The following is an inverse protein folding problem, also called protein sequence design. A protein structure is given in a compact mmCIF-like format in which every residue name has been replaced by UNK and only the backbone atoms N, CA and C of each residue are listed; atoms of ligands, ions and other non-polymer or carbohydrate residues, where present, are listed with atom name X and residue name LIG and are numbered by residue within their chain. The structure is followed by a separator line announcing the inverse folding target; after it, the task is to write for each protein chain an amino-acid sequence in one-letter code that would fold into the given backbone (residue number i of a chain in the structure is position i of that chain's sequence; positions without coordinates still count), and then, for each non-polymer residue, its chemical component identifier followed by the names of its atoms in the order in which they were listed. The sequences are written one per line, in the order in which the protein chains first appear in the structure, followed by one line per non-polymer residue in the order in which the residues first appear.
data_IF_013328145747
#
_entry.id   IF_013328145747
#
_cell.length_a   1.000
_cell.length_b   1.000
_cell.length_c   1.000
_cell.angle_alpha   90.00
_cell.angle_beta   90.00
_cell.angle_gamma   90.00
#
_symmetry.space_group_name_H-M   'P 1'
#
loop_
_entity.id
_entity.type
_entity.pdbx_description
1 polymer ?
#
# COMPACT_ATOMS: atom_id res chain seq x y z
N UNK A 1 13.69 7.49 -10.49
CA UNK A 1 13.51 6.15 -12.05
C UNK A 1 13.55 7.38 -12.70
N UNK A 2 14.29 7.41 -14.16
CA UNK A 2 13.61 8.23 -15.75
C UNK A 2 12.40 7.68 -15.84
N UNK A 3 11.61 8.97 -16.08
CA UNK A 3 10.14 8.60 -16.47
C UNK A 3 10.25 7.76 -17.62
N UNK A 4 10.25 7.47 -18.77
CA UNK A 4 10.45 7.20 -20.20
C UNK A 4 10.26 5.37 -19.51
N UNK A 5 11.13 4.50 -18.53
CA UNK A 5 10.40 3.07 -18.62
C UNK A 5 9.46 2.71 -18.19
N UNK A 6 8.96 3.95 -17.10
CA UNK A 6 7.54 3.71 -16.61
C UNK A 6 6.39 4.14 -17.21
N UNK A 7 6.50 5.39 -18.01
CA UNK A 7 5.16 5.57 -19.27
C UNK A 7 5.52 4.94 -20.23
N UNK A 8 6.19 4.13 -20.72
CA UNK A 8 6.99 3.14 -21.52
C UNK A 8 5.66 1.44 -20.85
N UNK A 9 5.99 1.67 -19.65
CA UNK A 9 5.13 0.31 -18.97
C UNK A 9 4.00 0.52 -19.14
N UNK A 10 3.39 1.63 -18.82
CA UNK A 10 2.28 2.12 -18.76
C UNK A 10 1.23 1.91 -19.94
N UNK A 11 2.40 3.04 -20.97
CA UNK A 11 1.51 2.57 -22.29
C UNK A 11 1.81 1.06 -22.97
N UNK A 12 2.69 -0.03 -22.46
CA UNK A 12 2.32 -1.23 -23.14
C UNK A 12 1.42 -1.90 -22.18
N UNK A 13 0.82 -1.54 -20.71
CA UNK A 13 -0.34 -2.38 -20.20
C UNK A 13 -1.14 -1.72 -20.79
N UNK A 14 -2.13 -0.27 -21.29
CA UNK A 14 -2.94 0.31 -21.62
C UNK A 14 -3.36 -0.44 -22.88
N UNK A 15 -2.11 -0.74 -24.29
CA UNK A 15 -2.23 -1.27 -25.33
C UNK A 15 -2.18 -2.69 -24.78
N UNK A 16 -2.01 -3.50 -24.13
CA UNK A 16 -2.88 -4.87 -23.96
C UNK A 16 -4.22 -5.36 -23.51
N UNK A 17 -4.71 -4.29 -22.47
CA UNK A 17 -5.77 -3.50 -22.07
C UNK A 17 -6.66 -3.71 -23.33
N UNK A 18 -6.38 -2.61 -24.29
CA UNK A 18 -7.11 -2.29 -25.19
C UNK A 18 -6.98 -3.54 -26.12
N UNK A 19 -5.94 -4.56 -26.39
CA UNK A 19 -6.25 -5.60 -27.15
C UNK A 19 -7.32 -6.63 -26.99
N UNK A 20 -6.94 -6.52 -25.32
CA UNK A 20 -7.98 -7.88 -24.94
C UNK A 20 -9.24 -7.52 -24.87
N UNK A 21 -9.86 -5.76 -24.57
CA UNK A 21 -10.97 -5.87 -24.70
C UNK A 21 -11.69 -5.70 -26.18
N UNK A 22 -10.57 -5.44 -27.07
CA UNK A 22 -11.31 -5.46 -28.58
C UNK A 22 -11.71 -6.73 -29.13
N UNK A 23 -10.90 -7.99 -28.43
CA UNK A 23 -11.22 -9.40 -28.75
C UNK A 23 -12.28 -9.67 -27.74
N UNK A 24 -12.31 -9.53 -26.80
CA UNK A 24 -13.47 -9.89 -26.02
C UNK A 24 -14.74 -8.99 -26.41
N UNK A 25 -15.05 -7.97 -27.17
CA UNK A 25 -16.19 -6.79 -28.01
C UNK A 25 -16.42 -7.76 -29.07
N UNK A 26 -15.69 -8.20 -29.84
CA UNK A 26 -16.00 -9.00 -31.15
C UNK A 26 -16.57 -10.31 -30.39
N UNK A 27 -16.12 -11.14 -29.71
CA UNK A 27 -16.07 -12.58 -29.42
C UNK A 27 -18.07 -12.43 -28.85
N UNK A 28 -18.54 -11.01 -28.43
CA UNK A 28 -19.49 -10.81 -27.92
C UNK A 28 -20.91 -10.21 -28.30
N UNK A 29 -20.34 -9.38 -29.27
CA UNK A 29 -21.30 -8.25 -29.71
C UNK A 29 -21.99 -8.68 -31.46
N UNK A 30 -22.65 -8.47 -31.64
CA UNK A 30 -22.65 -8.04 -33.23
C UNK A 30 -21.75 -7.21 -34.08
N UNK A 31 -21.43 -7.46 -35.36
CA UNK A 31 -20.03 -6.39 -35.52
C UNK A 31 -20.01 -5.06 -35.26
N UNK A 32 -21.56 -4.74 -36.01
CA UNK A 32 -21.79 -3.02 -35.91
C UNK A 32 -21.53 -2.74 -34.62
N UNK A 33 -22.18 -3.44 -33.41
CA UNK A 33 -22.16 -3.17 -32.17
C UNK A 33 -21.01 -3.16 -31.68
N UNK A 34 -19.92 -3.98 -31.83
CA UNK A 34 -18.33 -4.41 -31.48
C UNK A 34 -17.54 -3.22 -32.45
N UNK A 35 -17.60 -3.04 -33.47
CA UNK A 35 -17.07 -1.71 -33.92
C UNK A 35 -17.41 -0.35 -33.37
N UNK A 36 -18.39 0.39 -32.57
CA UNK A 36 -19.17 1.04 -32.01
C UNK A 36 -18.47 1.09 -30.36
N UNK A 37 -18.49 -0.02 -29.66
CA UNK A 37 -17.74 -0.08 -28.45
C UNK A 37 -16.54 0.24 -28.68
N UNK A 38 -15.71 -0.48 -29.48
CA UNK A 38 -13.93 -0.80 -29.51
C UNK A 38 -13.63 0.91 -29.68
N UNK A 39 -14.10 1.84 -30.47
CA UNK A 39 -13.85 3.43 -30.80
C UNK A 39 -14.14 3.93 -29.22
N UNK A 40 -15.02 3.43 -28.89
CA UNK A 40 -15.38 4.21 -27.24
C UNK A 40 -14.39 3.85 -26.39
N UNK A 41 -13.89 2.45 -26.41
CA UNK A 41 -12.90 1.45 -25.72
C UNK A 41 -11.14 2.42 -25.91
N UNK A 42 -11.31 2.69 -27.19
CA UNK A 42 -10.03 3.42 -28.04
C UNK A 42 -10.09 4.85 -27.11
N UNK A 43 -10.82 5.35 -27.37
CA UNK A 43 -11.24 6.84 -26.77
C UNK A 43 -10.85 6.93 -24.94
N UNK A 44 -11.80 5.93 -24.75
CA UNK A 44 -11.35 5.22 -23.16
C UNK A 44 -9.99 5.76 -22.90
N UNK A 45 -9.06 4.44 -23.16
CA UNK A 45 -7.63 4.36 -23.40
C UNK A 45 -6.72 5.44 -23.59
N UNK A 46 -7.33 6.26 -24.90
CA UNK A 46 -6.41 7.33 -24.98
C UNK A 46 -6.94 8.69 -24.19
N UNK A 47 -7.63 8.41 -23.54
CA UNK A 47 -8.33 9.68 -22.26
C UNK A 47 -7.15 9.39 -20.98
N UNK A 48 -7.25 7.90 -20.70
CA UNK A 48 -6.20 7.06 -19.23
C UNK A 48 -4.89 7.65 -19.41
N UNK A 49 -4.68 7.02 -20.92
CA UNK A 49 -3.12 7.43 -21.20
C UNK A 49 -2.59 8.90 -20.95
N UNK A 50 -2.97 9.41 -21.58
CA UNK A 50 -3.11 11.41 -21.72
C UNK A 50 -3.36 11.52 -20.01
N UNK A 51 -4.53 10.99 -19.45
CA UNK A 51 -4.86 11.28 -17.80
C UNK A 51 -3.13 10.53 -16.77
N UNK A 52 -2.89 9.46 -16.96
CA UNK A 52 -1.71 9.03 -16.46
C UNK A 52 -0.82 9.20 -16.53
N UNK A 53 -0.35 9.72 -17.89
CA UNK A 53 1.32 9.99 -18.70
C UNK A 53 1.36 11.42 -18.59
N UNK A 54 0.47 11.85 -19.05
CA UNK A 54 0.56 13.88 -19.20
C UNK A 54 0.44 14.58 -18.09
N UNK A 55 -0.59 14.05 -17.40
CA UNK A 55 -0.93 14.50 -16.13
C UNK A 55 0.15 14.67 -14.90
N UNK A 56 0.92 14.01 -14.61
CA UNK A 56 2.00 14.17 -13.85
C UNK A 56 3.01 15.05 -14.54
N UNK A 57 3.29 15.28 -15.67
CA UNK A 57 3.93 15.76 -16.33
C UNK A 57 3.85 17.56 -16.71
N UNK A 58 2.31 17.48 -16.68
CA UNK A 58 2.12 18.78 -16.94
C UNK A 58 1.52 20.00 -15.49
N UNK A 59 0.91 19.03 -14.18
CA UNK A 59 0.37 19.13 -13.61
C UNK A 59 1.28 19.37 -11.93
N UNK A 60 2.24 20.32 -11.52
CA UNK A 60 2.35 20.12 -10.77
C UNK A 60 1.42 19.57 -8.80
N UNK A 61 0.61 20.02 -9.17
CA UNK A 61 -0.80 19.50 -8.33
C UNK A 61 -1.96 19.48 -8.76
N UNK A 62 -2.57 17.97 -8.23
CA UNK A 62 -3.31 17.74 -8.99
C UNK A 62 -4.68 18.11 -8.53
N UNK A 63 -4.88 19.66 -8.00
CA UNK A 63 -5.60 20.55 -8.05
C UNK A 63 -6.74 21.12 -8.76
N UNK A 64 -8.20 20.84 -8.12
CA UNK A 64 -9.29 21.30 -9.51
C UNK A 64 -9.44 20.38 -10.40
N UNK A 65 -9.28 20.65 -11.54
CA UNK A 65 -10.13 20.16 -12.53
C UNK A 65 -9.25 19.05 -13.24
N UNK A 66 -7.67 19.31 -12.96
CA UNK A 66 -6.64 18.09 -13.38
C UNK A 66 -6.81 17.60 -12.30
N UNK A 67 -6.66 17.03 -11.51
CA UNK A 67 -7.17 16.04 -10.32
C UNK A 67 -8.39 15.49 -10.79
N UNK A 68 -9.50 16.04 -11.04
CA UNK A 68 -11.14 15.58 -11.80
C UNK A 68 -10.71 14.77 -12.47
N UNK A 69 -10.18 15.55 -13.53
CA UNK A 69 -9.82 14.37 -15.16
C UNK A 69 -9.11 12.88 -14.48
N UNK A 70 -7.47 13.08 -13.70
CA UNK A 70 -7.00 12.06 -13.37
C UNK A 70 -7.89 11.06 -12.92
N UNK A 71 -8.74 11.53 -12.19
CA UNK A 71 -9.10 10.27 -11.20
C UNK A 71 -10.18 10.10 -11.44
N UNK A 72 -11.35 10.31 -13.37
CA UNK A 72 -11.81 9.54 -13.58
C UNK A 72 -10.93 8.61 -14.70
N UNK A 73 -9.77 9.00 -15.41
CA UNK A 73 -8.92 8.43 -15.83
C UNK A 73 -8.57 7.37 -15.80
N UNK A 74 -8.05 7.12 -14.18
CA UNK A 74 -8.15 5.60 -13.45
C UNK A 74 -9.45 5.42 -13.38
N UNK A 75 -10.72 5.60 -12.62
CA UNK A 75 -12.07 4.90 -12.85
C UNK A 75 -12.28 4.61 -14.44
N UNK A 76 -12.00 5.09 -15.35
CA UNK A 76 -12.42 4.48 -16.80
C UNK A 76 -11.16 3.22 -16.82
N UNK A 77 -9.83 3.24 -16.35
CA UNK A 77 -8.89 2.37 -16.59
C UNK A 77 -9.82 0.72 -15.78
N UNK A 78 -9.86 0.93 -14.43
CA UNK A 78 -10.01 0.04 -13.42
C UNK A 78 -11.25 -0.33 -14.31
N UNK A 79 -12.53 -0.03 -14.81
CA UNK A 79 -13.15 -0.57 -15.18
C UNK A 79 -13.39 -0.92 -16.15
N UNK A 80 -12.42 -0.43 -16.51
CA UNK A 80 -11.77 -1.71 -18.02
C UNK A 80 -11.21 -3.24 -18.13
N UNK A 81 -10.67 -2.96 -17.03
CA UNK A 81 -9.56 -3.96 -16.33
C UNK A 81 -10.78 -5.02 -15.94
N UNK A 82 -11.42 -4.72 -15.12
CA UNK A 82 -12.21 -5.48 -14.43
C UNK A 82 -13.39 -6.40 -15.34
N UNK A 83 -14.05 -5.18 -16.29
CA UNK A 83 -14.86 -5.43 -17.54
C UNK A 83 -14.03 -7.00 -18.05
N UNK A 84 -12.54 -6.62 -18.28
CA UNK A 84 -12.06 -7.68 -19.10
C UNK A 84 -11.88 -8.75 -18.33
N UNK A 85 -11.91 -9.31 -17.23
CA UNK A 85 -11.73 -10.42 -16.04
C UNK A 85 -12.68 -10.30 -15.53
N UNK A 86 -14.32 -10.11 -15.99
CA UNK A 86 -15.16 -10.45 -15.44
C UNK A 86 -15.94 -11.20 -16.68
N UNK A 87 -15.22 -11.04 -18.46
CA UNK A 87 -15.66 -11.84 -19.59
C UNK A 87 -14.80 -12.89 -19.08
N UNK A 88 -13.46 -13.09 -19.08
CA UNK A 88 -12.97 -14.03 -18.97
C UNK A 88 -12.99 -14.90 -17.85
N UNK A 89 -13.38 -14.66 -16.84
CA UNK A 89 -14.16 -15.59 -16.20
C UNK A 89 -15.57 -16.37 -16.87
N UNK A 90 -16.27 -15.46 -16.82
CA UNK A 90 -17.35 -15.78 -17.99
C UNK A 90 -17.33 -16.20 -18.91
N UNK A 91 -16.62 -16.60 -19.71
CA UNK A 91 -15.99 -17.57 -20.64
C UNK A 91 -15.56 -18.80 -20.43
N UNK A 92 -14.45 -18.61 -19.41
CA UNK A 92 -14.25 -19.94 -18.78
C UNK A 92 -14.83 -20.50 -18.03
N UNK A 93 -15.44 -20.18 -17.45
CA UNK A 93 -16.92 -20.55 -16.47
C UNK A 93 -17.49 -21.43 -17.33
N UNK A 94 -18.08 -21.18 -18.85
CA UNK A 94 -18.71 -21.42 -19.90
C UNK A 94 -18.08 -22.72 -20.51
N UNK A 95 -16.39 -22.68 -20.50
CA UNK A 95 -16.05 -23.71 -20.89
C UNK A 95 -16.15 -25.07 -20.41
N UNK A 96 -15.48 -24.44 -18.77
CA UNK A 96 -15.55 -25.41 -17.71
C UNK A 96 -16.97 -26.57 -17.77
N UNK A 97 -18.26 -25.89 -17.63
CA UNK A 97 -19.54 -26.27 -17.53
C UNK A 97 -19.96 -27.12 -18.64
N UNK A 98 -19.61 -26.75 -20.15
CA UNK A 98 -19.60 -27.66 -21.43
C UNK A 98 -18.95 -28.64 -21.19
N UNK A 99 -17.74 -28.96 -20.42
CA UNK A 99 -16.74 -30.38 -20.25
C UNK A 99 -17.81 -31.17 -19.39
N UNK A 100 -18.75 -31.05 -19.13
CA UNK A 100 -19.54 -31.96 -17.92
C UNK A 100 -21.13 -32.66 -18.81
N UNK A 101 -20.68 -32.46 -20.34
CA UNK A 101 -21.62 -33.45 -21.02
C UNK A 101 -22.57 -32.88 -21.93
N UNK A 102 -22.82 -33.01 -23.03
CA UNK A 102 -23.56 -32.38 -24.36
C UNK A 102 -25.01 -31.77 -23.90
N UNK A 103 -24.92 -30.66 -23.44
CA UNK A 103 -25.85 -29.13 -23.16
C UNK A 103 -25.93 -29.07 -24.55
N UNK A 104 -27.13 -29.46 -25.42
CA UNK A 104 -27.65 -28.45 -26.44
C UNK A 104 -28.22 -27.54 -25.47
N UNK A 105 -27.89 -26.06 -25.88
CA UNK A 105 -27.95 -25.03 -25.18
C UNK A 105 -27.98 -23.69 -26.50
N UNK A 106 -29.00 -23.54 -26.92
CA UNK A 106 -29.66 -22.45 -27.63
C UNK A 106 -29.70 -21.09 -26.68
N UNK A 107 -29.67 -21.91 -24.76
CA UNK A 107 -29.22 -20.79 -23.56
C UNK A 107 -28.19 -19.71 -24.03
N UNK A 108 -26.87 -19.73 -24.46
CA UNK A 108 -25.18 -19.06 -24.58
C UNK A 108 -26.15 -17.80 -24.94
N UNK A 109 -26.66 -17.45 -26.02
CA UNK A 109 -26.75 -16.04 -26.46
C UNK A 109 -28.02 -15.05 -25.89
N UNK A 110 -28.83 -16.17 -25.36
CA UNK A 110 -29.61 -14.62 -24.24
C UNK A 110 -29.36 -14.90 -22.96
N UNK A 111 -28.50 -15.48 -22.34
CA UNK A 111 -27.50 -15.87 -21.27
C UNK A 111 -26.54 -14.75 -21.08
N UNK A 112 -25.61 -14.76 -21.97
CA UNK A 112 -24.74 -14.13 -22.50
C UNK A 112 -25.18 -12.00 -22.60
N UNK A 113 -26.11 -12.35 -23.27
CA UNK A 113 -27.07 -10.78 -23.74
C UNK A 113 -27.46 -10.85 -22.27
N UNK A 114 -28.16 -11.04 -21.41
CA UNK A 114 -28.33 -10.65 -19.82
C UNK A 114 -27.56 -10.21 -19.20
N UNK A 115 -26.22 -11.82 -19.29
CA UNK A 115 -25.17 -11.23 -18.34
C UNK A 115 -23.63 -10.03 -18.89
N UNK A 116 -23.95 -9.33 -20.40
CA UNK A 116 -23.29 -8.98 -20.79
C UNK A 116 -23.99 -6.96 -20.60
N UNK A 117 -24.86 -7.48 -20.22
CA UNK A 117 -25.43 -5.97 -19.58
C UNK A 117 -24.79 -5.56 -18.51
N UNK A 118 -25.48 -6.67 -17.31
CA UNK A 118 -24.26 -6.93 -16.26
C UNK A 118 -23.14 -6.62 -15.93
N UNK A 119 -22.20 -7.17 -16.54
CA UNK A 119 -20.84 -6.84 -16.29
C UNK A 119 -20.21 -5.66 -16.63
N UNK A 120 -20.52 -4.84 -17.62
CA UNK A 120 -20.15 -3.11 -17.39
C UNK A 120 -20.90 -2.60 -16.18
N UNK A 121 -22.15 -2.80 -15.98
CA UNK A 121 -22.36 -2.12 -14.94
C UNK A 121 -22.20 -2.47 -13.16
N UNK A 122 -21.39 -3.77 -13.56
CA UNK A 122 -20.36 -4.60 -12.02
C UNK A 122 -19.29 -3.53 -11.84
N UNK A 123 -18.57 -3.73 -13.46
CA UNK A 123 -17.60 -3.24 -13.43
C UNK A 123 -17.11 -2.01 -13.86
N UNK A 124 -18.45 -1.27 -13.78
CA UNK A 124 -18.32 -0.02 -13.49
C UNK A 124 -18.10 0.30 -11.92
N UNK A 125 -19.32 -0.05 -11.29
CA UNK A 125 -19.58 -0.02 -9.58
C UNK A 125 -17.82 -0.44 -9.16
N UNK A 126 -17.46 -1.54 -9.78
CA UNK A 126 -16.27 -1.64 -8.96
C UNK A 126 -15.32 -0.55 -9.41
N UNK A 127 -14.90 0.17 -10.34
CA UNK A 127 -14.04 0.84 -10.64
C UNK A 127 -14.91 2.20 -9.63
N UNK A 128 -15.58 3.04 -9.51
CA UNK A 128 -16.47 4.23 -8.92
C UNK A 128 -15.68 3.81 -7.44
N UNK A 129 -16.43 2.33 -6.69
CA UNK A 129 -16.03 2.32 -5.62
C UNK A 129 -14.75 2.61 -5.17
N UNK A 130 -13.62 1.60 -5.50
CA UNK A 130 -12.38 1.51 -5.61
C UNK A 130 -11.78 3.22 -5.53
N UNK A 131 -12.33 3.71 -6.86
CA UNK A 131 -11.57 5.17 -7.38
C UNK A 131 -11.77 5.94 -6.52
N UNK A 132 -13.47 6.15 -6.02
CA UNK A 132 -13.84 7.26 -5.52
C UNK A 132 -14.04 7.16 -3.86
N UNK A 133 -14.54 5.54 -3.19
CA UNK A 133 -14.45 5.47 -2.00
C UNK A 133 -13.77 4.84 -1.29
N UNK A 134 -12.95 3.23 -1.55
CA UNK A 134 -12.37 2.44 -1.23
C UNK A 134 -11.18 2.84 -0.52
N UNK A 135 -10.24 3.80 -1.68
CA UNK A 135 -8.97 4.62 -1.55
C UNK A 135 -9.03 5.45 -0.29
N UNK A 136 -10.21 6.31 0.52
CA UNK A 136 -10.00 6.95 1.08
C UNK A 136 -10.66 6.25 2.54
N UNK A 137 -11.09 5.59 2.22
CA UNK A 137 -12.32 4.93 3.52
C UNK A 137 -10.86 4.01 4.34
N UNK A 138 -10.32 5.00 5.27
CA UNK A 138 -8.97 4.31 5.95
C UNK A 138 -10.07 3.84 7.36
N UNK A 139 -9.89 2.51 7.55
CA UNK A 139 -10.38 1.73 8.71
C UNK A 139 -9.01 1.67 9.59
N UNK A 140 -9.84 1.71 11.25
CA UNK A 140 -8.76 1.44 11.92
C UNK A 140 -8.57 -0.30 12.07
N UNK A 141 -7.61 -0.78 12.57
CA UNK A 141 -7.02 -1.94 12.96
C UNK A 141 -6.16 -1.51 14.51
N UNK A 142 -7.04 -3.05 15.28
CA UNK A 142 -6.62 -2.63 16.47
C UNK A 142 -6.04 -4.29 17.60
N UNK A 143 -4.75 -4.52 17.69
CA UNK A 143 -4.31 -5.44 17.62
C UNK A 143 -3.63 -5.91 19.35
N UNK A 144 -4.14 -6.39 19.85
CA UNK A 144 -2.99 -6.55 21.38
C UNK A 144 -1.86 -7.83 20.76
N UNK A 145 -1.19 -7.40 21.30
CA UNK A 145 0.11 -8.17 21.31
C UNK A 145 0.71 -9.03 22.90
N UNK A 146 0.19 -10.25 22.65
CA UNK A 146 0.78 -10.97 23.94
C UNK A 146 2.38 -10.90 23.81
N UNK A 147 3.27 -10.25 25.00
CA UNK A 147 4.49 -10.62 25.11
C UNK A 147 5.25 -10.84 26.40
N UNK A 148 5.94 -12.37 26.06
CA UNK A 148 6.06 -13.64 26.95
C UNK A 148 7.31 -12.26 27.86
N UNK A 149 7.25 -12.17 29.57
CA UNK A 149 7.90 -11.54 30.37
C UNK A 149 7.76 -10.16 30.23
N UNK A 150 6.78 -9.20 30.28
CA UNK A 150 6.76 -8.42 29.48
C UNK A 150 6.48 -7.21 30.72
N UNK A 151 7.41 -6.18 30.75
CA UNK A 151 7.70 -5.63 32.41
C UNK A 151 6.40 -4.87 32.12
N UNK A 152 6.32 -4.93 34.03
CA UNK A 152 4.71 -4.31 34.38
C UNK A 152 4.34 -2.80 33.61
N UNK A 153 5.85 -1.95 33.63
CA UNK A 153 5.53 -0.25 32.94
C UNK A 153 5.22 -0.92 31.79
N UNK A 154 5.46 -1.92 30.47
CA UNK A 154 4.87 -1.70 29.39
C UNK A 154 3.85 -2.20 29.19
N UNK A 155 3.34 -3.01 30.14
CA UNK A 155 1.57 -3.11 29.87
C UNK A 155 0.30 -1.88 29.60
N UNK A 156 0.03 -2.12 28.35
CA UNK A 156 -0.63 -1.30 27.66
C UNK A 156 -0.28 -0.18 26.49
N UNK A 157 1.35 -0.23 26.61
CA UNK A 157 1.81 0.72 25.88
C UNK A 157 1.08 0.67 24.26
N UNK A 158 0.91 1.82 23.63
CA UNK A 158 0.28 1.56 22.98
C UNK A 158 1.06 2.28 21.54
N UNK A 159 1.03 1.22 20.69
CA UNK A 159 1.80 1.89 19.21
C UNK A 159 0.98 2.26 18.34
N UNK A 160 1.08 3.28 17.58
CA UNK A 160 0.45 3.48 16.56
C UNK A 160 0.98 3.54 15.10
N UNK A 161 1.05 2.98 14.15
CA UNK A 161 1.63 2.70 12.78
C UNK A 161 1.18 3.25 11.86
N UNK A 162 1.84 4.34 10.79
CA UNK A 162 1.76 4.75 9.49
C UNK A 162 2.52 4.06 8.64
N UNK A 163 2.34 3.85 7.40
CA UNK A 163 3.42 3.59 6.37
C UNK A 163 2.16 4.22 4.97
N UNK A 164 3.68 4.24 4.14
CA UNK A 164 3.31 4.22 2.91
C UNK A 164 2.16 5.45 2.66
N UNK A 165 2.46 6.42 2.65
CA UNK A 165 1.62 7.84 2.58
C UNK A 165 1.67 8.05 1.23
N UNK A 166 2.39 8.10 0.72
CA UNK A 166 2.85 8.66 -0.93
C UNK A 166 2.54 9.76 -1.19
N UNK A 167 2.81 10.90 0.04
CA UNK A 167 2.33 12.45 0.02
C UNK A 167 3.05 12.57 -1.84
N UNK A 168 1.93 13.66 -2.05
CA UNK A 168 2.25 13.74 -3.71
C UNK A 168 0.82 13.82 -4.21
N UNK A 169 0.92 13.38 -5.68
CA UNK A 169 -0.38 12.96 -6.52
C UNK A 169 -1.50 13.03 -6.02
N UNK A 170 -1.67 12.20 -5.09
CA UNK A 170 -2.82 11.39 -4.71
C UNK A 170 -3.33 11.41 -3.29
N UNK A 171 -2.13 11.63 -2.76
CA UNK A 171 -2.37 12.03 -1.19
C UNK A 171 -2.16 13.65 -0.53
N UNK A 172 -2.84 14.44 -0.50
CA UNK A 172 -2.23 16.27 -0.04
C UNK A 172 -1.84 15.58 1.44
N UNK A 173 -1.36 17.44 1.54
CA UNK A 173 -0.53 17.21 2.72
C UNK A 173 -2.04 17.34 3.62
N UNK A 174 -3.19 18.04 3.41
CA UNK A 174 -4.61 17.99 3.93
C UNK A 174 -5.46 16.88 4.54
N UNK A 175 -4.77 15.60 3.22
CA UNK A 175 -4.95 14.49 3.70
C UNK A 175 -4.27 13.87 5.27
N UNK A 176 -2.97 13.92 4.91
CA UNK A 176 -2.05 13.81 6.01
C UNK A 176 -2.15 14.56 7.00
N UNK A 177 -2.56 15.74 6.85
CA UNK A 177 -2.95 16.53 8.51
C UNK A 177 -4.15 15.68 8.86
N UNK A 178 -5.12 15.41 8.35
CA UNK A 178 -6.05 14.38 8.81
C UNK A 178 -6.19 13.06 9.47
N UNK A 179 -4.96 12.62 8.67
CA UNK A 179 -4.63 11.40 8.58
C UNK A 179 -3.39 10.89 10.11
N UNK A 180 -2.95 12.22 10.71
CA UNK A 180 -2.43 12.31 11.88
C UNK A 180 -3.17 12.58 13.05
N UNK A 181 -4.02 13.45 12.51
CA UNK A 181 -4.93 14.19 13.85
C UNK A 181 -6.00 12.81 14.20
N UNK A 182 -6.58 12.17 13.21
CA UNK A 182 -7.25 10.59 13.49
C UNK A 182 -6.37 9.41 14.23
N UNK A 183 -5.19 9.99 13.83
CA UNK A 183 -3.93 8.68 14.47
C UNK A 183 -3.74 9.51 15.98
N UNK A 184 -3.94 10.57 16.32
CA UNK A 184 -3.74 11.27 17.11
C UNK A 184 -4.73 10.62 18.55
N UNK A 185 -5.52 11.37 17.94
CA UNK A 185 -7.07 10.86 18.66
C UNK A 185 -6.99 9.06 18.99
N UNK A 186 -6.32 8.28 18.45
CA UNK A 186 -6.33 6.87 19.13
C UNK A 186 -5.60 7.17 20.51
N UNK A 187 -4.99 8.15 20.70
CA UNK A 187 -4.28 8.56 22.47
C UNK A 187 -3.44 7.51 22.38
N UNK A 188 -2.18 7.03 20.99
CA UNK A 188 -1.25 6.13 21.77
C UNK A 188 0.00 6.85 22.15
N UNK A 189 0.92 5.59 22.85
CA UNK A 189 1.83 6.40 23.31
C UNK A 189 3.37 6.96 22.12
N UNK A 190 3.33 5.95 21.21
CA UNK A 190 4.23 5.89 20.02
C UNK A 190 3.25 6.11 18.64
N UNK A 191 4.27 6.62 18.05
CA UNK A 191 3.52 7.33 16.30
C UNK A 191 4.90 6.40 15.84
N UNK A 192 4.91 5.41 15.14
CA UNK A 192 5.87 4.84 13.90
C UNK A 192 5.75 4.95 12.29
N UNK A 193 6.51 5.37 11.94
CA UNK A 193 6.34 5.91 10.70
C UNK A 193 7.02 5.08 9.43
N UNK A 194 6.84 4.12 9.13
CA UNK A 194 7.08 2.50 8.45
C UNK A 194 7.74 2.90 6.91
N UNK A 195 8.23 4.55 6.68
CA UNK A 195 8.93 4.67 5.38
C UNK A 195 7.71 4.82 4.25
N UNK A 196 8.06 5.44 3.35
CA UNK A 196 7.15 5.73 1.88
C UNK A 196 6.17 6.62 2.38
N UNK A 197 6.81 7.64 2.61
CA UNK A 197 6.04 8.66 3.49
C UNK A 197 5.97 10.18 2.35
N UNK A 198 7.15 9.89 1.71
CA UNK A 198 7.57 11.33 0.41
C UNK A 198 7.21 10.47 -0.69
N UNK A 199 6.50 11.39 -2.03
CA UNK A 199 6.44 11.34 -3.49
C UNK A 199 6.77 12.09 -4.27
N UNK A 200 6.86 13.64 -3.23
CA UNK A 200 7.13 14.74 -3.93
C UNK A 200 7.94 15.93 -3.16
N UNK A 201 9.59 15.84 -3.75
CA UNK A 201 10.21 16.95 -3.08
C UNK A 201 9.97 18.33 -2.56
N UNK A 202 8.94 19.05 -3.47
CA UNK A 202 8.39 19.93 -2.91
C UNK A 202 7.72 20.16 -1.35
N UNK A 203 7.00 18.78 -1.50
CA UNK A 203 6.09 19.07 -0.30
C UNK A 203 7.21 18.11 1.08
N UNK A 204 8.50 17.49 0.87
CA UNK A 204 9.06 17.34 1.91
C UNK A 204 9.03 17.73 3.50
N UNK A 205 9.86 18.79 3.13
CA UNK A 205 10.24 20.27 4.45
C UNK A 205 8.52 20.38 5.08
N UNK A 206 7.67 20.77 4.14
CA UNK A 206 6.19 21.03 5.19
C UNK A 206 5.33 19.62 5.49
N UNK A 207 5.90 18.18 4.93
CA UNK A 207 5.10 17.36 5.35
C UNK A 207 6.29 16.83 6.70
N UNK A 208 7.46 17.31 6.84
CA UNK A 208 8.37 16.82 8.17
C UNK A 208 8.05 17.70 9.25
N UNK A 209 7.35 18.97 9.15
CA UNK A 209 7.04 20.01 10.04
C UNK A 209 6.26 20.00 10.23
N UNK A 210 4.74 19.52 9.52
CA UNK A 210 3.52 18.93 9.55
C UNK A 210 3.86 17.85 10.68
N UNK A 211 4.57 16.70 10.59
CA UNK A 211 4.44 15.45 11.57
C UNK A 211 5.14 16.05 12.74
N UNK A 212 6.17 16.94 12.63
CA UNK A 212 6.51 17.36 14.16
C UNK A 212 5.32 18.16 14.97
N UNK A 213 4.52 18.94 14.37
CA UNK A 213 3.74 19.24 15.28
C UNK A 213 2.49 18.69 16.16
N UNK A 214 2.96 17.56 15.37
CA UNK A 214 1.90 16.15 16.48
C UNK A 214 2.54 15.74 17.55
N UNK A 215 4.26 16.18 17.72
CA UNK A 215 4.75 15.02 18.52
C UNK A 215 4.43 15.08 20.20
N UNK A 216 4.15 16.30 20.68
CA UNK A 216 3.57 16.25 21.57
C UNK A 216 2.04 15.54 21.81
N UNK A 217 1.50 14.78 20.63
CA UNK A 217 0.47 14.15 21.37
C UNK A 217 0.58 12.56 21.36
N UNK A 218 2.22 12.26 21.45
CA UNK A 218 2.70 10.94 21.66
C UNK A 218 3.79 11.57 22.54
N UNK A 219 3.00 10.64 23.55
CA UNK A 219 4.23 10.63 25.08
C UNK A 219 5.42 9.98 24.80
N UNK A 220 5.60 8.85 24.28
CA UNK A 220 7.17 8.37 23.30
C UNK A 220 7.38 8.98 22.11
N UNK A 221 7.00 9.89 21.64
CA UNK A 221 7.38 10.20 20.30
C UNK A 221 6.75 9.59 19.05
N UNK A 222 7.50 10.72 18.01
CA UNK A 222 7.10 9.96 16.52
C UNK A 222 9.03 8.87 16.08
N UNK A 223 8.65 8.11 15.66
CA UNK A 223 9.75 7.51 15.06
C UNK A 223 9.64 7.35 13.77
N UNK A 224 10.60 7.48 13.14
CA UNK A 224 10.80 7.25 11.65
C UNK A 224 11.49 6.02 11.02
N UNK A 225 11.51 5.39 10.10
CA UNK A 225 12.53 5.09 9.19
C UNK A 225 11.83 5.02 7.43
N UNK A 226 13.14 4.80 6.83
CA UNK A 226 13.01 5.27 5.57
C UNK A 226 12.19 3.98 4.57
N UNK A 227 11.84 4.15 3.85
CA UNK A 227 11.08 3.30 2.54
C UNK A 227 12.49 3.29 1.56
N UNK A 228 11.47 3.02 0.59
CA UNK A 228 12.22 2.67 -0.95
C UNK A 228 11.98 4.22 -1.57
N UNK A 229 11.15 4.70 -1.18
CA UNK A 229 10.37 6.29 -2.69
C UNK A 229 11.60 7.24 -1.65
N UNK A 230 11.78 6.94 0.02
CA UNK A 230 12.48 8.33 0.14
C UNK A 230 14.07 8.31 -0.60
N UNK A 231 14.55 7.25 -0.34
CA UNK A 231 15.97 6.89 -1.29
C UNK A 231 15.87 7.34 -2.46
N UNK A 232 14.73 7.46 -3.49
CA UNK A 232 14.28 8.06 -4.91
C UNK A 232 14.14 9.54 -4.95
N UNK A 233 14.02 10.20 -3.68
CA UNK A 233 13.70 11.55 -3.48
C UNK A 233 14.92 11.98 -3.33
N UNK A 234 15.00 13.65 -3.01
CA UNK A 234 15.98 14.68 -2.32
C UNK A 234 15.96 14.00 -0.55
N UNK A 235 16.88 12.41 -0.93
CA UNK A 235 17.10 12.33 1.09
C UNK A 235 17.86 12.99 1.66
N UNK A 236 18.94 13.67 1.43
CA UNK A 236 19.51 14.32 2.43
C UNK A 236 18.44 16.12 2.71
N UNK A 237 17.95 16.20 1.87
CA UNK A 237 16.82 17.46 2.39
C UNK A 237 15.84 16.81 3.41
N UNK A 238 15.27 15.41 3.18
CA UNK A 238 14.87 14.87 3.70
C UNK A 238 15.52 14.58 5.40
N UNK A 239 16.50 14.06 5.43
CA UNK A 239 17.28 13.93 6.42
C UNK A 239 17.62 15.12 7.34
N UNK A 240 17.79 16.50 6.83
CA UNK A 240 18.02 17.46 7.07
C UNK A 240 16.70 18.15 7.93
N UNK A 241 15.68 17.85 7.31
CA UNK A 241 14.07 18.55 7.22
C UNK A 241 14.12 17.67 9.06
N UNK A 242 14.30 16.16 9.37
CA UNK A 242 13.72 15.61 10.13
C UNK A 242 14.88 15.95 11.26
N UNK A 243 15.79 16.12 10.95
CA UNK A 243 16.95 16.76 11.99
C UNK A 243 16.59 18.12 12.63
N UNK A 244 15.98 18.93 12.58
CA UNK A 244 15.73 19.73 13.04
C UNK A 244 14.48 19.94 13.46
N UNK A 245 13.87 18.96 14.19
CA UNK A 245 12.68 18.07 14.92
C UNK A 245 13.16 17.60 15.81
N UNK A 246 11.91 17.10 16.56
CA UNK A 246 12.17 15.68 17.86
C UNK A 246 12.20 14.28 17.06
N UNK A 247 11.53 13.81 15.55
CA UNK A 247 11.32 12.90 15.33
C UNK A 247 12.54 12.15 15.17
N UNK A 248 12.29 11.25 15.76
CA UNK A 248 13.80 10.01 16.10
C UNK A 248 13.47 9.22 14.57
N UNK A 249 14.67 9.41 13.72
CA UNK A 249 15.20 8.96 12.66
C UNK A 249 15.72 7.75 13.16
N UNK A 250 15.71 6.85 13.05
CA UNK A 250 16.42 5.26 12.89
C UNK A 250 16.77 4.52 11.53
N UNK A 251 18.45 4.56 11.17
CA UNK A 251 18.94 4.02 10.50
C UNK A 251 19.54 2.68 10.34
N UNK A 252 19.28 1.53 10.55
CA UNK A 252 20.41 0.38 10.68
C UNK A 252 20.73 0.98 12.76
N UNK A 253 19.69 1.24 13.06
CA UNK A 253 20.21 1.40 14.88
C UNK A 253 18.73 1.10 15.52
N UNK A 254 19.27 1.29 17.00
CA UNK A 254 18.15 1.24 18.07
C UNK A 254 18.01 2.41 19.23
N UNK A 255 17.42 2.33 19.08
CA UNK A 255 17.17 3.22 20.49
C UNK A 255 16.26 2.85 21.50
N UNK A 256 16.29 3.25 23.07
CA UNK A 256 15.48 3.14 23.98
C UNK A 256 14.29 4.16 23.83
N UNK A 257 12.81 3.69 23.86
CA UNK A 257 11.45 4.34 24.05
C UNK A 257 11.28 5.10 25.24
N UNK A 258 11.46 4.14 26.20
CA UNK A 258 10.96 4.55 27.70
C UNK A 258 11.80 4.64 28.42
N UNK A 259 11.63 5.68 29.62
CA UNK A 259 12.81 5.55 30.18
C UNK A 259 12.68 4.16 31.03
N UNK A 260 13.09 4.07 32.21
CA UNK A 260 13.59 3.15 33.50
C UNK A 260 14.56 1.89 33.31
N UNK A 261 14.40 0.66 34.65
CA UNK A 261 15.39 -0.43 34.22
C UNK A 261 15.55 -0.94 32.83
N UNK A 262 14.25 -1.51 32.32
CA UNK A 262 14.07 -2.48 31.47
C UNK A 262 12.63 -1.79 30.19
N UNK A 263 13.35 -0.49 29.38
CA UNK A 263 12.50 0.08 28.46
C UNK A 263 12.28 -0.39 26.95
N UNK A 264 11.49 -0.11 26.40
CA UNK A 264 11.11 -0.67 25.59
C UNK A 264 12.27 -0.22 24.28
N UNK A 265 12.69 -0.96 23.62
CA UNK A 265 13.22 -0.34 21.98
C UNK A 265 12.74 -0.12 20.83
N UNK A 266 13.28 0.64 20.33
CA UNK A 266 12.47 0.81 18.76
C UNK A 266 14.25 0.14 18.30
N UNK A 267 13.79 -0.63 17.03
CA UNK A 267 15.31 -1.12 16.13
C UNK A 267 14.71 -0.68 15.30
N UNK A 268 15.52 0.07 14.23
CA UNK A 268 15.38 0.60 12.29
C UNK A 268 16.00 0.36 11.71
N UNK A 269 15.35 -0.08 10.62
CA UNK A 269 16.27 -0.60 9.63
C UNK A 269 16.30 0.01 7.95
N UNK A 270 17.30 0.38 7.90
CA UNK A 270 17.49 1.07 6.15
C UNK A 270 16.93 0.11 5.27
N UNK A 271 16.26 0.51 3.77
CA UNK A 271 16.09 -0.55 2.90
C UNK A 271 16.68 -1.08 2.23
N UNK A 272 17.08 -1.93 1.93
CA UNK A 272 18.05 -3.11 1.46
C UNK A 272 17.69 -2.74 -0.58
N UNK A 273 18.55 -2.58 -1.44
CA UNK A 273 18.63 -2.54 -2.70
C UNK A 273 19.17 -3.48 -3.68
N UNK A 274 19.78 -4.46 -2.95
CA UNK A 274 20.42 -5.78 -3.60
C UNK A 274 19.63 -6.07 -4.29
N UNK A 275 19.45 -7.61 -4.85
CA UNK A 275 18.78 -8.75 -4.78
C UNK A 275 18.91 -9.62 -4.94
N UNK A 276 18.04 -10.77 -4.91
CA UNK A 276 18.41 -12.32 -5.04
C UNK A 276 19.69 -12.55 -3.44
N UNK A 277 20.45 -13.12 -3.84
CA UNK A 277 21.05 -13.45 -2.22
C UNK A 277 21.89 -12.29 -2.08
N UNK A 278 22.02 -11.68 -2.33
CA UNK A 278 23.07 -10.04 -2.25
C UNK A 278 21.36 -9.40 -1.00
N UNK A 279 20.84 -9.54 -1.71
CA UNK A 279 19.36 -8.64 -0.69
C UNK A 279 19.50 -9.09 0.62
N UNK A 280 19.22 -10.74 0.66
CA UNK A 280 19.45 -11.36 2.17
C UNK A 280 20.71 -10.90 3.08
N UNK A 281 21.73 -11.07 1.78
CA UNK A 281 22.76 -10.57 3.06
C UNK A 281 22.18 -9.36 3.64
N UNK A 282 22.04 -8.64 2.73
CA UNK A 282 21.80 -6.78 2.93
C UNK A 282 20.98 -6.72 4.05
N UNK A 283 20.09 -7.68 3.67
CA UNK A 283 18.93 -7.04 4.76
C UNK A 283 19.09 -7.99 6.05
N UNK A 284 20.12 -9.43 6.04
CA UNK A 284 20.28 -9.53 7.80
C UNK A 284 21.49 -8.65 7.96
N UNK A 285 22.35 -8.03 7.29
CA UNK A 285 23.29 -7.33 7.95
C UNK A 285 22.96 -5.90 8.60
N UNK A 286 21.31 -5.23 7.63
CA UNK A 286 21.31 -4.08 8.50
C UNK A 286 20.66 -4.33 9.85
N UNK A 287 19.85 -5.58 9.97
CA UNK A 287 19.12 -6.28 11.36
C UNK A 287 20.03 -6.38 12.32
N UNK A 288 21.45 -7.15 12.19
CA UNK A 288 22.40 -7.44 12.97
C UNK A 288 23.42 -5.93 13.51
N UNK A 289 23.15 -4.74 12.88
CA UNK A 289 23.60 -3.98 12.94
C UNK A 289 22.49 -3.02 14.00
N UNK A 290 21.38 -3.01 13.84
CA UNK A 290 19.84 -2.01 14.57
C UNK A 290 20.44 -3.22 15.65
N UNK A 291 20.08 -3.79 15.76
CA UNK A 291 20.27 -4.70 17.21
C UNK A 291 21.82 -4.90 18.03
N UNK A 292 22.75 -4.20 17.63
CA UNK A 292 24.05 -4.05 18.17
C UNK A 292 23.89 -4.06 19.45
N UNK A 293 23.42 -2.76 19.46
CA UNK A 293 23.25 -1.99 20.75
C UNK A 293 21.90 -2.38 21.99
N UNK A 294 20.81 -3.33 20.84
CA UNK A 294 19.84 -3.72 21.97
C UNK A 294 20.60 -4.83 23.26
N UNK A 295 20.26 -4.59 24.47
CA UNK A 295 20.56 -5.27 25.59
C UNK A 295 19.74 -6.61 25.19
N UNK A 296 20.59 -7.84 26.38
CA UNK A 296 20.02 -8.93 25.64
C UNK A 296 18.77 -9.11 26.89
N UNK A 297 17.67 -9.67 26.30
CA UNK A 297 16.40 -9.61 26.66
C UNK A 297 15.59 -8.25 26.86
N UNK A 298 16.21 -7.70 26.21
CA UNK A 298 15.13 -6.00 26.18
C UNK A 298 14.52 -6.17 24.88
N UNK A 299 12.34 -5.96 26.00
CA UNK A 299 11.85 -5.76 24.87
C UNK A 299 11.59 -5.02 23.78
N UNK A 300 11.98 -5.35 22.32
CA UNK A 300 12.17 -4.99 20.88
C UNK A 300 10.93 -4.60 20.10
N UNK A 301 10.61 -3.63 19.22
CA UNK A 301 9.96 -3.90 18.36
C UNK A 301 11.18 -3.41 16.81
N UNK A 302 10.68 -4.32 16.15
CA UNK A 302 11.64 -3.90 14.90
C UNK A 302 10.70 -3.07 14.15
N UNK A 303 11.11 -1.59 13.13
CA UNK A 303 10.73 -1.16 12.42
C UNK A 303 11.25 -1.54 11.22
N UNK A 304 10.71 -2.08 10.28
CA UNK A 304 11.55 -1.61 8.60
C UNK A 304 10.79 -1.49 7.74
N UNK A 305 10.68 -0.95 6.74
CA UNK A 305 9.68 -1.22 5.64
C UNK A 305 9.47 -2.10 4.42
N UNK A 306 10.64 -3.25 4.61
CA UNK A 306 10.63 -4.40 3.46
C UNK A 306 10.03 -5.29 4.46
N UNK A 307 8.21 -5.97 3.94
CA UNK A 307 8.04 -7.18 4.32
C UNK A 307 9.07 -8.41 5.65
N UNK A 308 10.09 -8.72 4.62
CA UNK A 308 10.82 -10.24 4.69
C UNK A 308 11.37 -9.94 6.02
N UNK A 309 12.25 -8.26 6.75
CA UNK A 309 12.41 -8.51 7.75
C UNK A 309 11.40 -9.08 8.94
N UNK A 310 10.35 -9.37 8.65
CA UNK A 310 9.71 -10.29 9.80
C UNK A 310 10.51 -11.11 10.07
N UNK A 311 11.20 -12.25 8.91
CA UNK A 311 12.17 -13.26 9.11
C UNK A 311 13.55 -12.40 10.31
N UNK A 312 13.87 -11.79 9.97
CA UNK A 312 15.03 -11.00 10.87
C UNK A 312 14.55 -10.89 12.39
N UNK A 313 13.28 -9.91 12.55
CA UNK A 313 13.12 -9.89 13.80
C UNK A 313 12.80 -11.18 14.22
N UNK A 314 12.25 -12.41 14.30
CA UNK A 314 11.98 -13.25 14.44
C UNK A 314 13.91 -13.87 14.76
N UNK A 315 14.74 -13.60 13.90
CA UNK A 315 15.91 -14.36 14.32
C UNK A 315 16.70 -13.20 15.23
N UNK A 316 16.29 -12.58 15.55
CA UNK A 316 16.80 -11.47 16.54
C UNK A 316 15.44 -11.59 18.06
N UNK A 317 14.49 -12.47 17.82
CA UNK A 317 13.87 -12.46 19.01
C UNK A 317 12.84 -11.41 19.30
N UNK A 318 13.39 -9.90 18.26
CA UNK A 318 12.03 -9.38 18.11
C UNK A 318 10.47 -9.11 19.12
N UNK A 319 9.83 -8.77 19.93
CA UNK A 319 8.44 -9.20 20.13
C UNK A 319 7.73 -8.53 18.94
N UNK A 320 7.82 -7.86 18.02
CA UNK A 320 6.86 -7.25 17.05
C UNK A 320 7.79 -6.89 15.79
N UNK A 321 7.55 -7.14 14.28
CA UNK A 321 8.07 -6.07 13.01
C UNK A 321 7.29 -5.78 12.44
N UNK A 322 7.58 -4.36 12.72
CA UNK A 322 6.19 -3.40 11.97
C UNK A 322 7.15 -3.25 10.99
N UNK A 323 6.42 -3.35 9.25
CA UNK A 323 6.05 -3.47 8.07
C UNK A 323 5.48 -3.05 7.55
N UNK A 324 5.79 -2.26 5.83
CA UNK A 324 4.86 -1.66 4.94
C UNK A 324 5.26 -2.13 3.78
N UNK A 325 5.40 -1.41 2.38
CA UNK A 325 5.83 -1.38 1.39
C UNK A 325 4.80 -2.33 0.07
N UNK A 326 3.77 -2.94 0.43
CA UNK A 326 2.98 -4.08 -0.44
C UNK A 326 1.90 -3.22 -0.72
N UNK A 327 1.24 -2.24 0.48
CA UNK A 327 -0.11 -1.99 0.02
C UNK A 327 -1.19 -2.91 0.11
N UNK A 328 -0.79 -4.35 0.78
CA UNK A 328 -1.86 -5.68 0.92
C UNK A 328 -1.80 -5.46 -0.89
N UNK A 329 -1.29 -5.32 -1.80
CA UNK A 329 -1.56 -5.45 -3.09
C UNK A 329 -2.47 -4.59 -3.48
N UNK A 330 -3.23 -3.69 -2.80
CA UNK A 330 -4.16 -2.55 -3.05
C UNK A 330 -5.61 -3.40 -4.00
N UNK A 331 -5.36 -5.02 -4.31
CA UNK A 331 -6.62 -5.34 -4.79
C UNK A 331 -6.44 -6.43 -4.09
N UNK A 332 -8.02 -7.00 -3.50
CA UNK A 332 -8.11 -8.47 -2.62
C UNK A 332 -9.64 -8.60 -2.95
N UNK A 333 -10.07 -9.74 -2.59
CA UNK A 333 -11.49 -10.30 -2.42
C UNK A 333 -11.42 -11.01 -1.02
N UNK A 334 -12.18 -11.03 -0.41
CA UNK A 334 -12.50 -10.57 1.37
C UNK A 334 -11.22 -10.73 1.91
N UNK A 335 -10.34 -10.09 1.35
CA UNK A 335 -9.15 -9.93 2.76
C UNK A 335 -7.99 -10.21 1.95
N UNK A 336 -8.61 -11.27 1.26
CA UNK A 336 -6.85 -12.22 0.30
C UNK A 336 -6.24 -11.26 -0.70
N UNK A 337 -5.49 -11.30 -0.38
CA UNK A 337 -4.61 -10.18 -2.22
C UNK A 337 -4.69 -10.52 -3.34
N UNK A 338 -4.93 -10.29 -3.96
CA UNK A 338 -5.51 -11.04 -5.76
C UNK A 338 -3.61 -11.39 -6.53
N UNK A 339 -2.38 -10.32 -5.79
CA UNK A 339 -1.66 -10.82 -6.40
C UNK A 339 -0.73 -10.85 -5.02
N UNK A 340 -0.42 -11.92 -4.91
CA UNK A 340 0.49 -11.60 -3.49
C UNK A 340 2.06 -12.05 -3.90
N UNK A 341 2.69 -10.54 -4.36
CA UNK A 341 4.36 -10.37 -5.21
C UNK A 341 5.26 -10.90 -4.32
N UNK A 342 4.86 -10.64 -2.93
CA UNK A 342 5.78 -10.41 -1.33
C UNK A 342 5.39 -11.84 -0.33
N UNK A 343 6.38 -12.17 -0.13
CA UNK A 343 6.62 -13.59 1.00
C UNK A 343 5.61 -13.17 2.03
N UNK A 344 5.69 -11.53 2.41
CA UNK A 344 4.16 -11.61 3.43
C UNK A 344 3.58 -9.77 2.67
N UNK A 345 2.75 -10.27 2.54
CA UNK A 345 1.50 -9.41 1.66
C UNK A 345 0.99 -8.13 2.42
N UNK A 346 0.37 -8.98 3.67
CA UNK A 346 -1.05 -7.84 4.28
C UNK A 346 -1.09 -8.54 5.88
N UNK A 347 -1.83 -8.00 7.03
CA UNK A 347 -1.98 -7.87 7.47
C UNK A 347 -0.91 -8.98 9.14
N UNK A 348 -1.53 -9.56 10.34
CA UNK A 348 -0.95 -10.02 10.86
C UNK A 348 0.37 -11.51 10.23
N UNK A 349 1.21 -11.67 10.34
CA UNK A 349 2.02 -12.63 10.46
C UNK A 349 2.95 -13.61 11.52
N UNK A 350 2.58 -14.84 11.64
CA UNK A 350 2.76 -15.93 12.55
C UNK A 350 4.20 -16.37 12.36
N UNK A 351 5.43 -16.37 12.21
CA UNK A 351 6.38 -17.26 12.33
C UNK A 351 7.21 -17.84 13.10
N UNK A 352 7.51 -18.68 13.26
CA UNK A 352 8.57 -19.26 14.25
C UNK A 352 8.55 -18.60 16.04
N UNK A 353 7.04 -18.43 16.39
CA UNK A 353 6.66 -18.06 17.60
C UNK A 353 6.77 -16.50 17.30
N UNK A 354 6.79 -15.79 16.46
CA UNK A 354 7.11 -14.60 16.29
C UNK A 354 6.28 -13.53 15.72
N UNK A 355 5.90 -12.50 16.17
CA UNK A 355 4.90 -11.98 15.14
C UNK A 355 5.13 -10.92 14.48
N UNK A 356 4.72 -10.69 12.81
CA UNK A 356 5.28 -9.78 12.15
C UNK A 356 3.94 -8.95 11.97
N UNK A 357 4.06 -8.02 11.51
CA UNK A 357 2.48 -6.58 10.52
C UNK A 357 3.04 -6.24 9.43
N UNK A 358 2.12 -6.66 8.39
CA UNK A 358 2.53 -6.14 7.13
C UNK A 358 1.66 -4.84 6.98
N UNK A 359 1.56 -3.51 7.09
CA UNK A 359 0.55 -2.73 6.61
C UNK A 359 0.04 -2.52 5.30
N UNK A 360 -1.20 -1.81 4.88
CA UNK A 360 -1.86 -1.99 4.03
C UNK A 360 -1.80 -0.45 3.51
N UNK A 361 -1.05 0.91 3.84
CA UNK A 361 -0.81 1.41 3.73
C UNK A 361 -2.06 2.07 3.77
N UNK A 362 -1.28 3.94 3.91
CA UNK A 362 -2.08 5.11 4.09
C UNK A 362 -2.64 5.64 2.78
N UNK A 363 -1.38 5.84 2.03
CA UNK A 363 -2.08 6.50 1.02
C UNK A 363 -1.95 5.39 -0.30
N UNK A 364 -1.74 5.67 -1.77
CA UNK A 364 -1.59 4.75 -2.47
C UNK A 364 -0.65 5.49 -3.84
N UNK A 365 0.27 4.70 -4.51
CA UNK A 365 0.66 4.91 -5.85
C UNK A 365 0.20 4.74 -6.55
N UNK A 366 -0.76 3.75 -6.92
CA UNK A 366 -1.98 4.12 -8.09
C UNK A 366 -3.47 4.68 -6.86
N UNK A 367 -4.25 5.14 -7.19
CA UNK A 367 -5.39 6.45 -6.69
C UNK A 367 -6.97 5.17 -6.79
N UNK A 368 -6.44 3.73 -6.29
CA UNK A 368 -7.38 3.04 -6.54
C UNK A 368 -7.14 1.49 -5.51
N UNK A 369 -8.47 1.37 -4.64
CA UNK A 369 -7.85 0.32 -3.52
C UNK A 369 -9.55 -0.77 -3.52
N UNK A 370 -9.25 -1.85 -3.87
CA UNK A 370 -10.64 -3.08 -4.14
C UNK A 370 -10.16 -3.86 -3.30
N UNK A 371 -11.19 -4.17 -1.75
CA UNK A 371 -11.00 -5.23 -0.77
C UNK A 371 -9.48 -4.96 -0.23
N UNK A 372 -8.75 -4.10 0.23
CA UNK A 372 -7.62 -3.42 0.78
C UNK A 372 -7.78 -1.98 0.80
N UNK A 373 -9.00 -1.58 1.84
CA UNK A 373 -8.63 0.22 2.74
C UNK A 373 -7.46 0.15 3.08
N UNK A 374 -7.26 1.61 3.25
CA UNK A 374 -6.63 2.07 3.78
C UNK A 374 -6.07 2.06 5.16
N UNK A 375 -5.29 1.76 6.12
CA UNK A 375 -5.30 1.55 7.72
C UNK A 375 -4.50 2.53 8.81
N UNK A 376 -5.16 2.52 9.77
CA UNK A 376 -4.29 3.35 10.46
C UNK A 376 -3.88 1.78 11.92
N UNK A 377 -3.32 1.44 12.09
CA UNK A 377 -2.56 0.06 12.82
C UNK A 377 -2.11 0.59 14.69
N UNK A 378 -2.82 0.10 15.46
CA UNK A 378 -2.53 0.15 16.69
C UNK A 378 -2.15 -1.30 17.50
N UNK A 379 -1.14 -0.61 18.06
CA UNK A 379 -0.33 -3.01 18.77
C UNK A 379 -0.48 -2.42 20.55
N UNK A 380 -1.51 -2.97 21.36
CA UNK A 380 -1.42 -2.35 22.48
C UNK A 380 -0.62 -4.14 22.67
N UNK A 381 0.20 -3.53 23.75
CA UNK A 381 1.41 -4.50 24.49
C UNK A 381 0.57 -5.22 25.89
N UNK A 382 0.77 -6.32 25.79
CA UNK A 382 -0.31 -6.81 26.62
C UNK A 382 0.91 -8.21 27.13
N UNK A 383 0.60 -8.44 28.61
CA UNK A 383 1.93 -9.83 28.91
C UNK A 383 0.87 -11.05 28.42
N UNK A 384 1.46 -12.02 27.90
CA UNK A 384 1.13 -13.29 27.63
C UNK A 384 0.73 -14.06 28.54
#
# INVERSE_FOLDING_TARGET
MKPFPFILMICGLLAVVFLLHWQALRQVFPERWARRLQRLSLAAVLFTALGLVLGPLVFREPAGLPGVLLQVAVVIFVTEVLLILLVALGVLWQRLAGLRGPVRVDWGRRRLLRHAAAYPALALAGGLYGGLYEKSATVVREHILPVAELPAALRGFRIAQLSDVHLGWFFSLEDYRQLLERTAAGAPDALVLTGDIFDDDALNGRAVALTAQYAARFSQGIWYIYGNHEHRRNLPAIRAALQETEIHLLVNEAAPVTAGEQPLYFAGVDYPFAHGEAFREQRRAFAAQAFASVPQGAVTVLLAHHPEFIDDGAAHGAALTLTGHTHGCQFGVLGLPLLPLFKYTRGLVHTGGHTGYVHSGNGSWFPCRIGCPPEIAYFALRRA
#
